data_IF_500583101752
#
_entry.id   IF_500583101752
#
_cell.length_a   1.000
_cell.length_b   1.000
_cell.length_c   1.000
_cell.angle_alpha   90.00
_cell.angle_beta   90.00
_cell.angle_gamma   90.00
#
_symmetry.space_group_name_H-M   'P 1'
#
loop_
_entity.id
_entity.type
_entity.pdbx_description
1 polymer ?
#
# COMPACT_ATOMS: atom_id res chain seq x y z
N UNK A 1 32.57 -7.11 -18.03
CA UNK A 1 31.30 -6.84 -17.85
C UNK A 1 30.19 -5.88 -17.40
N UNK A 2 29.42 -4.87 -17.92
CA UNK A 2 28.67 -3.04 -18.23
C UNK A 2 27.88 -3.62 -17.41
N UNK A 3 28.35 -3.03 -16.23
CA UNK A 3 26.91 -2.44 -15.35
C UNK A 3 26.19 -1.22 -16.11
N UNK A 4 24.93 -1.72 -16.28
CA UNK A 4 23.91 -1.01 -16.28
C UNK A 4 23.16 0.37 -15.58
N UNK A 5 23.74 1.67 -14.96
CA UNK A 5 23.54 2.27 -13.87
C UNK A 5 22.31 3.03 -14.52
N UNK A 6 21.04 2.30 -15.17
CA UNK A 6 20.12 3.23 -15.61
C UNK A 6 18.81 3.28 -14.45
N UNK A 7 19.01 4.30 -13.73
CA UNK A 7 18.03 4.01 -12.72
C UNK A 7 16.76 4.67 -13.11
N UNK A 8 15.45 3.42 -13.21
CA UNK A 8 14.11 4.40 -13.92
C UNK A 8 13.38 4.91 -12.36
N UNK A 9 13.66 6.23 -12.70
CA UNK A 9 12.75 6.80 -11.68
C UNK A 9 11.22 6.46 -12.05
N UNK A 10 10.31 5.94 -11.04
CA UNK A 10 9.16 5.62 -11.52
C UNK A 10 8.32 6.72 -10.67
N UNK A 11 7.60 7.34 -11.65
CA UNK A 11 6.88 8.26 -11.01
C UNK A 11 5.58 7.92 -10.22
N UNK A 12 5.13 8.73 -9.28
CA UNK A 12 3.68 8.46 -8.23
C UNK A 12 2.71 8.62 -9.19
N UNK A 13 1.92 8.02 -8.81
CA UNK A 13 0.43 8.06 -9.34
C UNK A 13 -0.27 8.95 -8.53
N UNK A 14 -1.58 9.54 -9.55
CA UNK A 14 -2.52 10.33 -8.90
C UNK A 14 -2.87 9.70 -7.38
N UNK A 15 -3.49 10.15 -6.54
CA UNK A 15 -4.56 9.40 -5.20
C UNK A 15 -5.12 8.58 -5.93
N UNK A 16 -6.25 9.45 -7.12
CA UNK A 16 -7.10 8.39 -7.26
C UNK A 16 -6.55 7.11 -7.95
N UNK A 17 -5.44 7.09 -8.86
CA UNK A 17 -5.25 5.91 -9.21
C UNK A 17 -4.75 4.81 -8.35
N UNK A 18 -3.94 5.63 -7.15
CA UNK A 18 -3.46 4.62 -5.81
C UNK A 18 -4.87 4.21 -5.14
N UNK A 19 -5.89 4.94 -5.02
CA UNK A 19 -7.06 4.34 -3.99
C UNK A 19 -7.85 3.67 -4.81
N UNK A 20 -8.06 3.52 -6.25
CA UNK A 20 -8.46 2.51 -7.38
C UNK A 20 -7.79 1.13 -7.26
N UNK A 21 -6.48 1.16 -6.83
CA UNK A 21 -5.76 0.06 -6.89
C UNK A 21 -6.14 -0.70 -5.50
N UNK A 22 -6.09 0.21 -4.17
CA UNK A 22 -6.38 -0.56 -3.04
C UNK A 22 -7.64 -0.85 -2.74
N UNK A 23 -8.58 -0.10 -3.25
CA UNK A 23 -10.14 -0.30 -3.33
C UNK A 23 -10.06 -1.63 -4.11
N UNK A 24 -9.65 -2.01 -5.16
CA UNK A 24 -9.48 -3.15 -6.04
C UNK A 24 -9.53 -4.34 -4.99
N UNK A 25 -8.34 -4.15 -4.52
CA UNK A 25 -7.89 -5.12 -3.94
C UNK A 25 -8.41 -5.37 -1.94
N UNK A 26 -8.69 -4.44 -1.50
CA UNK A 26 -9.29 -4.29 -0.24
C UNK A 26 -10.67 -4.81 0.15
N UNK A 27 -11.66 -4.59 -1.05
CA UNK A 27 -12.92 -4.85 -1.38
C UNK A 27 -13.56 -6.20 -2.12
N UNK A 28 -12.32 -6.64 -3.24
CA UNK A 28 -12.14 -7.55 -3.51
C UNK A 28 -13.19 -9.05 -2.91
N UNK A 29 -14.21 -9.85 -3.49
CA UNK A 29 -15.31 -10.27 -3.14
C UNK A 29 -15.98 -10.10 -1.86
N UNK A 30 -15.75 -8.66 -1.70
CA UNK A 30 -16.74 -8.67 -0.48
C UNK A 30 -18.33 -8.26 -0.72
N UNK A 31 -19.27 -8.00 0.23
CA UNK A 31 -20.19 -8.48 -0.55
C UNK A 31 -20.68 -6.54 0.10
N UNK A 32 -21.96 -5.95 -1.21
CA UNK A 32 -21.88 -4.38 -1.35
C UNK A 32 -22.17 -4.04 0.04
N UNK A 33 -22.86 -4.49 1.01
CA UNK A 33 -23.28 -3.75 2.18
C UNK A 33 -22.01 -3.67 2.82
N UNK A 34 -20.81 -4.76 3.01
CA UNK A 34 -19.95 -4.61 3.93
C UNK A 34 -18.65 -3.52 3.40
N UNK A 35 -18.73 -3.31 1.83
CA UNK A 35 -18.39 -2.53 0.99
C UNK A 35 -18.78 -1.16 1.57
N UNK A 36 -20.22 -0.72 1.56
CA UNK A 36 -20.48 0.48 1.50
C UNK A 36 -19.86 1.16 3.77
N UNK A 37 -20.22 0.33 4.46
CA UNK A 37 -19.86 0.18 5.88
C UNK A 37 -18.32 0.79 6.26
N UNK A 38 -17.19 0.10 5.42
CA UNK A 38 -15.74 0.15 5.34
C UNK A 38 -15.37 1.42 4.12
N UNK A 39 -16.27 1.76 3.22
CA UNK A 39 -15.48 2.87 1.67
C UNK A 39 -15.19 3.90 2.56
N UNK A 40 -15.61 4.53 3.68
CA UNK A 40 -15.06 5.87 4.27
C UNK A 40 -13.37 5.29 4.92
N UNK A 41 -13.59 4.16 5.74
CA UNK A 41 -12.34 4.43 6.21
C UNK A 41 -11.26 3.40 5.28
N UNK A 42 -11.47 2.52 4.55
CA UNK A 42 -10.78 2.45 3.29
C UNK A 42 -9.88 3.67 2.51
N UNK A 43 -10.66 4.77 2.49
CA UNK A 43 -10.44 6.11 1.67
C UNK A 43 -9.20 6.40 2.35
N UNK A 44 -9.35 6.45 3.72
CA UNK A 44 -8.49 7.04 4.60
C UNK A 44 -7.03 6.18 4.56
N UNK A 45 -7.36 5.31 4.33
CA UNK A 45 -5.94 4.18 3.93
C UNK A 45 -5.13 4.63 3.09
N UNK A 46 -6.26 4.43 1.81
CA UNK A 46 -5.73 4.77 0.75
C UNK A 46 -5.03 6.35 0.26
N UNK A 47 -5.58 6.84 1.23
CA UNK A 47 -4.72 8.95 1.24
C UNK A 47 -3.56 8.47 1.93
N UNK A 48 -3.17 7.40 2.77
CA UNK A 48 -2.07 7.44 3.49
C UNK A 48 -1.30 6.90 2.21
N UNK A 49 -1.53 5.96 1.32
CA UNK A 49 -0.34 6.15 0.51
C UNK A 49 0.27 6.62 -0.37
N UNK A 50 -0.15 7.99 -0.47
CA UNK A 50 0.44 9.35 -0.98
C UNK A 50 0.97 9.34 -2.58
N UNK A 51 0.52 8.38 -3.29
CA UNK A 51 0.30 7.99 -4.65
C UNK A 51 1.72 7.56 -5.00
N UNK A 52 1.75 5.80 -3.92
CA UNK A 52 2.95 4.99 -3.96
C UNK A 52 2.09 3.48 -4.39
N UNK A 53 2.59 3.38 -5.59
CA UNK A 53 1.42 2.24 -6.10
C UNK A 53 1.62 0.83 -5.41
N UNK A 54 3.08 0.71 -4.98
CA UNK A 54 3.68 -0.51 -3.74
C UNK A 54 2.92 0.03 -2.80
N UNK A 55 2.68 0.72 -1.92
CA UNK A 55 2.26 0.84 -0.54
C UNK A 55 0.44 0.75 -0.88
N UNK A 56 0.02 1.15 -1.99
CA UNK A 56 -1.73 0.85 -2.20
C UNK A 56 -1.90 -0.79 -2.07
N UNK A 57 -1.15 -1.07 -3.08
CA UNK A 57 -1.10 -2.55 -3.33
C UNK A 57 -0.79 -3.81 -2.09
N UNK A 58 -0.10 -3.62 -1.18
CA UNK A 58 0.04 -4.09 -0.04
C UNK A 58 -0.80 -3.84 1.13
N UNK A 59 -1.51 -2.99 1.26
CA UNK A 59 -2.26 -1.98 2.28
C UNK A 59 -3.23 -3.04 1.83
N UNK A 60 -4.14 -2.86 0.33
CA UNK A 60 -5.13 -3.41 -0.53
C UNK A 60 -5.36 -4.53 0.24
N UNK A 61 -4.00 -5.58 0.01
CA UNK A 61 -4.19 -7.00 0.08
C UNK A 61 -4.01 -6.93 1.82
N UNK A 62 -3.66 -6.35 2.64
CA UNK A 62 -3.71 -6.38 3.83
C UNK A 62 -4.81 -6.52 4.26
N UNK A 63 -5.78 -5.25 3.45
CA UNK A 63 -6.73 -4.77 4.01
C UNK A 63 -8.09 -6.18 3.72
N UNK A 64 -8.00 -6.51 2.51
CA UNK A 64 -8.43 -7.84 2.30
C UNK A 64 -8.66 -8.84 3.26
N UNK A 65 -7.90 -9.19 3.75
CA UNK A 65 -7.83 -10.08 5.23
C UNK A 65 -8.64 -9.52 6.46
N UNK A 66 -9.26 -8.34 6.19
CA UNK A 66 -9.96 -7.71 7.86
C UNK A 66 -11.54 -7.74 7.44
N UNK A 67 -12.13 -8.13 8.53
CA UNK A 67 -13.76 -8.55 8.20
C UNK A 67 -14.32 -7.35 9.26
N UNK A 68 -13.70 -6.90 10.07
CA UNK A 68 -14.83 -5.69 11.20
C UNK A 68 -14.09 -4.79 10.91
N UNK A 69 -14.99 -3.42 11.25
CA UNK A 69 -14.78 -1.88 11.15
C UNK A 69 -13.47 -1.38 11.91
N UNK A 70 -13.31 -2.66 13.04
CA UNK A 70 -12.38 -2.06 14.29
C UNK A 70 -11.13 -2.63 13.88
N UNK A 71 -11.16 -4.01 13.21
CA UNK A 71 -9.84 -4.07 12.37
C UNK A 71 -9.23 -3.20 11.78
N UNK A 72 -10.14 -2.28 11.04
CA UNK A 72 -9.90 -1.16 10.00
C UNK A 72 -9.10 0.00 10.20
N UNK A 73 -10.24 0.24 11.25
CA UNK A 73 -9.51 1.59 12.88
C UNK A 73 -8.44 0.92 13.09
N UNK A 74 -7.93 -0.17 13.72
CA UNK A 74 -6.45 -0.62 13.88
C UNK A 74 -5.47 -0.18 13.18
N UNK A 75 -5.94 -0.76 12.44
CA UNK A 75 -4.76 -0.12 10.71
C UNK A 75 -4.23 0.79 11.01
N UNK A 76 -6.00 1.91 10.50
CA UNK A 76 -5.62 3.00 10.56
C UNK A 76 -5.03 4.03 11.37
N UNK A 77 -5.45 3.89 12.76
CA UNK A 77 -4.79 4.24 13.84
C UNK A 77 -3.20 3.23 14.32
N UNK A 78 -2.53 3.10 13.58
CA UNK A 78 -1.00 2.16 13.77
C UNK A 78 -0.12 3.33 14.20
N UNK A 79 0.61 3.25 14.95
CA UNK A 79 1.76 3.35 14.88
C UNK A 79 2.80 3.29 13.55
N UNK A 80 2.72 2.63 12.50
CA UNK A 80 3.28 2.99 11.20
C UNK A 80 3.33 3.91 10.59
N UNK A 81 2.36 4.55 11.03
CA UNK A 81 2.08 5.72 10.25
C UNK A 81 2.93 6.95 11.32
N UNK A 82 3.08 6.92 11.54
CA UNK A 82 3.98 8.09 12.74
C UNK A 82 5.59 7.82 11.95
N UNK A 83 5.46 7.16 10.91
CA UNK A 83 6.70 7.23 10.12
C UNK A 83 6.80 9.01 9.66
N UNK A 84 5.69 9.47 9.28
CA UNK A 84 5.75 11.21 9.35
C UNK A 84 6.79 12.08 9.99
N UNK A 85 6.67 11.39 11.12
CA UNK A 85 7.32 12.57 11.61
C UNK A 85 9.34 11.93 11.49
N UNK A 86 9.10 11.04 11.19
CA UNK A 86 10.88 10.37 11.15
C UNK A 86 11.44 11.17 9.54
N UNK A 87 12.83 11.28 9.51
CA UNK A 87 13.12 11.96 8.33
C UNK A 87 13.14 11.39 7.70
N UNK A 88 13.04 11.59 5.68
CA UNK A 88 12.73 11.15 4.70
C UNK A 88 13.61 9.62 4.66
N UNK A 89 14.84 9.85 5.29
CA UNK A 89 16.38 8.88 4.58
C UNK A 89 15.85 7.62 5.54
N UNK A 90 14.54 8.13 6.91
CA UNK A 90 14.37 6.41 7.60
C UNK A 90 13.26 5.92 6.74
N UNK A 91 12.46 6.50 6.07
CA UNK A 91 11.14 5.97 5.46
C UNK A 91 11.46 5.09 4.65
N UNK A 92 12.96 5.21 3.87
CA UNK A 92 14.11 4.78 2.99
C UNK A 92 13.97 3.55 3.53
N UNK A 93 14.38 3.75 4.72
CA UNK A 93 15.44 2.25 5.45
C UNK A 93 14.60 1.26 6.29
N UNK A 94 13.10 1.63 6.11
CA UNK A 94 12.11 0.70 6.44
C UNK A 94 11.74 0.01 5.63
N UNK A 95 11.58 0.65 4.08
CA UNK A 95 10.57 0.17 2.87
C UNK A 95 11.86 -0.35 1.84
N UNK A 96 13.09 -0.13 2.01
CA UNK A 96 14.36 -0.47 1.61
C UNK A 96 14.48 -2.04 1.58
N UNK A 97 14.40 -2.70 3.14
CA UNK A 97 14.61 -4.44 3.61
C UNK A 97 12.75 -4.85 2.83
N UNK A 98 11.76 -4.25 2.84
CA UNK A 98 10.92 -4.50 2.16
C UNK A 98 10.76 -4.83 0.02
N UNK A 99 11.57 -3.43 -0.13
CA UNK A 99 11.95 -3.41 -1.37
C UNK A 99 12.65 -4.39 -1.92
N UNK A 100 13.74 -4.81 -1.20
CA UNK A 100 14.91 -5.37 -1.37
C UNK A 100 14.38 -6.99 -1.50
N UNK A 101 13.25 -7.25 -0.33
CA UNK A 101 12.98 -8.64 -0.49
C UNK A 101 11.58 -9.24 -1.29
N UNK A 102 10.83 -7.50 -2.51
CA UNK A 102 10.20 -7.65 -3.11
C UNK A 102 11.05 -8.04 -4.70
N UNK A 103 11.92 -7.12 -4.45
CA UNK A 103 12.85 -7.99 -5.94
C UNK A 103 13.91 -8.89 -5.63
N UNK A 104 14.05 -9.50 -4.85
CA UNK A 104 14.45 -10.93 -3.99
C UNK A 104 13.49 -12.18 -4.21
N UNK A 105 12.36 -11.69 -4.58
CA UNK A 105 11.11 -12.56 -4.79
C UNK A 105 11.27 -13.32 -6.35
N UNK A 106 11.26 -14.68 -6.58
CA UNK A 106 11.08 -14.99 -7.82
C UNK A 106 9.91 -14.29 -8.62
N UNK A 107 10.72 -13.81 -9.73
CA UNK A 107 9.91 -13.13 -10.44
C UNK A 107 8.32 -14.48 -10.90
N UNK A 108 7.17 -14.18 -10.34
CA UNK A 108 5.95 -15.04 -10.80
C UNK A 108 6.13 -14.80 -12.68
N UNK A 109 6.96 -15.71 -13.42
CA UNK A 109 6.52 -16.17 -14.60
C UNK A 109 5.50 -16.99 -14.60
N UNK A 110 4.11 -16.24 -15.14
CA UNK A 110 3.25 -16.96 -15.95
C UNK A 110 3.31 -16.82 -17.40
#
# INVERSE_FOLDING_TARGET
MMRTNHRINIKTLSEDACRSIFNHLAFHERGKDECERLTDIGNEIANKCKGLPLAAKVLGGLMQSKRTREEWECVLSSELWRLDEVDEDRVEQLFVPLLRSYYDLPSVVT
#
